data_IF_607984881541
#
_entry.id   IF_607984881541
#
_cell.length_a   1.000
_cell.length_b   1.000
_cell.length_c   1.000
_cell.angle_alpha   90.00
_cell.angle_beta   90.00
_cell.angle_gamma   90.00
#
_symmetry.space_group_name_H-M   'P 1'
#
loop_
_entity.id
_entity.type
_entity.pdbx_description
1 polymer ?
#
# COMPACT_ATOMS: atom_id res chain seq x y z
N UNK A 1 5.84 14.43 -11.10
CA UNK A 1 5.06 13.34 -11.52
C UNK A 1 3.94 12.92 -10.22
N UNK A 2 3.11 12.07 -10.68
CA UNK A 2 1.78 12.22 -10.22
C UNK A 2 2.57 10.48 -9.39
N UNK A 3 1.88 10.37 -7.92
CA UNK A 3 2.27 9.48 -7.02
C UNK A 3 1.55 8.40 -6.76
N UNK A 4 -0.18 8.73 -7.95
CA UNK A 4 -0.96 7.90 -7.79
C UNK A 4 -1.17 7.02 -9.21
N UNK A 5 -1.16 5.61 -8.43
CA UNK A 5 -1.39 4.37 -9.03
C UNK A 5 -3.02 3.81 -8.80
N UNK A 6 -3.00 2.78 -10.30
CA UNK A 6 -4.39 2.14 -9.90
C UNK A 6 -3.80 0.58 -8.97
N UNK A 7 -4.74 0.33 -8.23
CA UNK A 7 -4.50 -1.00 -7.27
C UNK A 7 -3.12 -1.73 -8.54
N UNK A 8 -3.89 -2.02 -9.83
CA UNK A 8 -3.31 -3.05 -10.66
C UNK A 8 -1.74 -2.60 -10.72
N UNK A 9 -1.62 -1.08 -10.79
CA UNK A 9 -0.22 -0.75 -11.20
C UNK A 9 0.43 -1.03 -9.96
N UNK A 10 0.01 -0.74 -8.85
CA UNK A 10 0.84 -0.21 -7.69
C UNK A 10 0.94 -1.91 -7.42
N UNK A 11 0.11 -2.91 -7.44
CA UNK A 11 0.35 -4.54 -7.33
C UNK A 11 1.80 -4.90 -8.28
N UNK A 12 1.70 -4.46 -9.34
CA UNK A 12 2.73 -4.91 -9.95
C UNK A 12 4.19 -4.42 -9.39
N UNK A 13 4.08 -2.72 -9.01
CA UNK A 13 5.36 -2.54 -8.45
C UNK A 13 5.93 -3.14 -7.19
N UNK A 14 4.57 -3.57 -6.63
CA UNK A 14 5.29 -4.28 -5.14
C UNK A 14 5.22 -5.91 -5.12
N UNK A 15 5.20 -5.95 -6.07
CA UNK A 15 5.43 -7.72 -6.24
C UNK A 15 4.19 -8.50 -5.61
N UNK A 16 2.74 -7.38 -5.47
CA UNK A 16 1.82 -8.35 -4.47
C UNK A 16 0.83 -8.52 -5.16
N UNK A 17 -0.08 -9.08 -5.09
CA UNK A 17 -1.79 -9.24 -5.10
C UNK A 17 -2.19 -7.73 -5.83
N UNK A 18 -3.32 -7.49 -6.10
CA UNK A 18 -4.21 -6.42 -6.54
C UNK A 18 -5.37 -6.20 -5.46
N UNK A 19 -5.44 -7.55 -4.93
CA UNK A 19 -6.50 -7.05 -3.71
C UNK A 19 -5.86 -7.14 -2.25
N UNK A 20 -4.09 -7.69 -2.63
CA UNK A 20 -3.58 -7.64 -1.37
C UNK A 20 -3.24 -5.83 -0.67
N UNK A 21 -3.14 -5.17 -2.16
CA UNK A 21 -3.48 -3.92 -2.11
C UNK A 21 -4.30 -3.34 -1.53
N UNK A 22 -5.50 -3.63 -2.24
CA UNK A 22 -6.89 -2.63 -1.71
C UNK A 22 -7.35 -3.31 -0.16
N UNK A 23 -6.44 -4.39 0.15
CA UNK A 23 -6.84 -4.95 1.38
C UNK A 23 -5.75 -3.71 2.73
N UNK A 24 -4.70 -3.58 2.09
CA UNK A 24 -3.81 -2.99 2.73
C UNK A 24 -4.61 -1.42 2.93
N UNK A 25 -4.73 -0.44 2.02
CA UNK A 25 -5.49 0.56 1.88
C UNK A 25 -6.48 0.57 3.38
N UNK A 26 -7.14 -0.54 2.78
CA UNK A 26 -8.59 -0.46 3.87
C UNK A 26 -8.01 -0.54 5.66
N UNK A 27 -7.36 -1.70 5.72
CA UNK A 27 -6.59 -1.81 7.38
C UNK A 27 -5.80 -0.91 7.79
N UNK A 28 -4.99 -0.24 6.50
CA UNK A 28 -4.25 1.03 7.05
C UNK A 28 -4.35 2.66 6.95
N UNK A 29 -5.96 2.61 6.79
CA UNK A 29 -6.44 4.04 5.80
C UNK A 29 -5.77 4.36 5.26
N UNK A 30 -5.25 4.08 3.95
CA UNK A 30 -4.79 4.69 3.11
C UNK A 30 -5.63 4.70 1.63
N UNK A 31 -6.05 6.27 1.36
CA UNK A 31 -7.04 6.93 1.07
C UNK A 31 -7.07 6.18 -0.83
N UNK A 32 -8.23 5.95 -1.45
CA UNK A 32 -8.22 5.76 -2.76
C UNK A 32 -9.02 6.84 -3.22
N UNK A 33 -8.49 7.47 -4.20
CA UNK A 33 -8.86 8.76 -4.75
C UNK A 33 -9.04 8.65 -6.45
N UNK A 34 -10.38 8.63 -6.89
CA UNK A 34 -10.14 7.99 -8.27
C UNK A 34 -10.18 7.20 -8.42
N UNK A 35 -9.84 5.94 -7.88
CA UNK A 35 -9.61 4.60 -8.08
C UNK A 35 -8.34 4.97 -8.34
N UNK A 36 -7.43 5.31 -7.41
CA UNK A 36 -6.04 5.74 -7.41
C UNK A 36 -5.72 5.51 -6.02
N UNK A 37 -4.32 5.61 -5.96
CA UNK A 37 -3.32 5.03 -4.49
C UNK A 37 -2.55 6.42 -4.77
N UNK A 38 -2.00 6.39 -3.53
CA UNK A 38 -1.10 7.56 -3.39
C UNK A 38 0.01 6.36 -2.94
N UNK A 39 0.67 6.48 -4.56
CA UNK A 39 1.89 5.45 -3.40
C UNK A 39 2.69 5.99 -2.65
N UNK A 40 3.62 7.12 -2.40
CA UNK A 40 4.09 7.29 -1.06
C UNK A 40 3.55 6.72 0.00
N UNK A 41 2.16 7.37 -0.03
CA UNK A 41 1.36 6.78 1.31
C UNK A 41 1.03 5.54 1.52
N UNK A 42 0.92 5.05 0.54
CA UNK A 42 1.38 3.24 0.30
C UNK A 42 2.61 2.57 0.76
N UNK A 43 3.22 3.28 0.55
CA UNK A 43 4.76 2.57 0.72
C UNK A 43 4.86 2.69 1.96
N UNK A 44 4.54 4.40 2.68
CA UNK A 44 5.24 4.43 3.82
C UNK A 44 4.21 3.57 4.86
N UNK A 45 2.83 3.29 4.79
CA UNK A 45 1.78 2.62 5.30
C UNK A 45 2.08 1.18 5.58
N UNK A 46 2.76 0.37 4.07
CA UNK A 46 3.48 -1.14 4.15
C UNK A 46 4.66 -1.04 5.05
N UNK A 47 5.61 0.00 4.57
CA UNK A 47 6.73 -0.09 5.53
C UNK A 47 6.94 -0.26 6.85
N UNK A 48 5.72 0.51 7.21
CA UNK A 48 4.93 0.48 8.81
C UNK A 48 4.76 -0.62 9.50
N UNK A 49 3.99 -1.11 8.26
CA UNK A 49 3.73 -2.64 8.55
C UNK A 49 4.49 -3.53 9.05
N UNK A 50 5.23 -3.45 7.97
CA UNK A 50 6.51 -4.40 7.99
C UNK A 50 7.80 -4.38 9.19
N UNK A 51 7.83 -3.28 9.80
CA UNK A 51 8.47 -2.62 10.49
C UNK A 51 8.04 -3.41 11.82
N UNK A 52 6.64 -2.51 11.99
CA UNK A 52 5.91 -3.34 13.09
C UNK A 52 5.92 -4.93 13.33
N UNK A 53 5.53 -5.56 12.26
CA UNK A 53 5.43 -6.74 12.54
C UNK A 53 6.97 -7.52 13.02
N UNK A 54 8.54 -6.52 12.31
CA UNK A 54 9.32 -6.83 12.62
C UNK A 54 9.27 -6.92 13.82
N UNK A 55 9.57 -6.03 14.25
CA UNK A 55 9.69 -5.56 15.71
C UNK A 55 9.07 -6.14 16.97
N UNK A 56 7.64 -6.09 16.64
CA UNK A 56 6.79 -7.17 17.21
C UNK A 56 7.17 -8.21 17.65
N UNK A 57 8.11 -8.81 17.17
CA UNK A 57 8.82 -10.10 17.24
C UNK A 57 9.63 -10.07 18.19
N UNK A 58 9.51 -10.82 19.72
CA UNK A 58 10.08 -10.79 20.65
C UNK A 58 11.21 -11.72 20.01
#
# INVERSE_FOLDING_TARGET
MPNHLTPDELAKEMGIDREEVIRICLEEGVPIYQGKIDKTLFQASHETVSAAGSTSRP
#
